data_IF_270776447172
#
_entry.id   IF_270776447172
#
_cell.length_a   1.000
_cell.length_b   1.000
_cell.length_c   1.000
_cell.angle_alpha   90.00
_cell.angle_beta   90.00
_cell.angle_gamma   90.00
#
_symmetry.space_group_name_H-M   'P 1'
#
loop_
_entity.id
_entity.type
_entity.pdbx_description
1 polymer ?
#
# COMPACT_ATOMS: atom_id res chain seq x y z
N UNK A 1 -3.61 -2.51 29.21
CA UNK A 1 -2.21 -2.99 28.88
C UNK A 1 -2.52 -3.89 27.63
N UNK A 2 -1.63 -3.77 26.31
CA UNK A 2 -1.83 -4.23 25.22
C UNK A 2 -1.24 -5.52 25.26
N UNK A 3 -1.90 -6.68 24.59
CA UNK A 3 -1.35 -8.13 24.30
C UNK A 3 -0.26 -7.84 23.66
N UNK A 4 0.85 -8.58 23.77
CA UNK A 4 2.01 -8.99 22.94
C UNK A 4 1.72 -10.21 22.24
N UNK A 5 1.11 -9.98 21.25
CA UNK A 5 1.08 -10.98 20.00
C UNK A 5 2.24 -11.76 19.94
N UNK A 6 1.69 -13.20 19.68
CA UNK A 6 3.16 -14.23 19.41
C UNK A 6 2.90 -13.95 18.19
N UNK A 7 3.90 -13.24 17.94
CA UNK A 7 4.05 -12.86 16.01
C UNK A 7 5.20 -14.03 16.07
N UNK A 8 5.47 -15.07 16.95
CA UNK A 8 6.58 -16.24 16.65
C UNK A 8 5.45 -17.29 17.32
N UNK A 9 4.59 -18.13 16.85
CA UNK A 9 3.73 -19.26 17.32
C UNK A 9 4.87 -20.41 17.28
N UNK A 10 5.66 -20.27 16.23
CA UNK A 10 6.94 -21.69 15.74
C UNK A 10 8.13 -21.56 17.11
N UNK A 11 7.92 -20.52 17.99
CA UNK A 11 9.28 -20.83 19.16
C UNK A 11 8.69 -21.00 20.13
N UNK A 12 7.22 -20.92 20.52
CA UNK A 12 6.37 -21.50 22.29
C UNK A 12 6.21 -22.92 21.83
N UNK A 13 6.27 -23.58 22.91
CA UNK A 13 6.04 -24.95 23.00
C UNK A 13 4.04 -24.82 22.99
N UNK A 14 3.65 -25.43 22.09
CA UNK A 14 1.63 -25.42 22.42
C UNK A 14 1.59 -25.31 23.76
N UNK A 15 2.02 -26.04 24.79
CA UNK A 15 1.71 -26.04 26.40
C UNK A 15 1.39 -24.61 26.78
N UNK A 16 2.13 -23.59 26.44
CA UNK A 16 2.04 -21.39 26.66
C UNK A 16 0.83 -21.24 25.55
N UNK A 17 0.20 -21.68 25.00
CA UNK A 17 -0.57 -21.07 23.84
C UNK A 17 -2.25 -21.95 24.24
N UNK A 18 -3.15 -20.72 24.35
CA UNK A 18 -4.45 -21.27 24.87
C UNK A 18 -5.04 -22.10 23.40
N UNK A 19 -5.66 -22.67 23.65
CA UNK A 19 -6.66 -23.36 22.50
C UNK A 19 -7.66 -22.52 21.69
N UNK A 20 -8.71 -21.66 23.08
CA UNK A 20 -9.30 -21.05 22.67
C UNK A 20 -9.14 -20.19 21.59
N UNK A 21 -8.27 -19.05 22.37
CA UNK A 21 -8.05 -17.57 21.51
C UNK A 21 -7.02 -17.81 20.79
N UNK A 22 -5.97 -18.80 20.58
CA UNK A 22 -4.57 -19.14 19.38
C UNK A 22 -3.57 -18.14 20.23
N UNK A 23 -3.79 -17.75 21.52
CA UNK A 23 -2.69 -16.28 21.89
C UNK A 23 -1.96 -17.18 23.11
N UNK A 24 -1.14 -16.78 23.97
CA UNK A 24 -0.06 -16.84 24.84
C UNK A 24 -0.87 -16.77 25.81
N UNK A 25 -0.98 -17.90 26.57
CA UNK A 25 -1.65 -17.84 27.99
C UNK A 25 -1.71 -16.59 28.98
N UNK A 26 -2.87 -15.78 29.29
CA UNK A 26 -2.74 -14.66 30.32
C UNK A 26 -3.50 -15.26 31.25
N UNK A 27 -2.77 -15.16 32.55
CA UNK A 27 -4.20 -16.00 33.67
C UNK A 27 -4.07 -17.00 33.72
N UNK A 28 -2.90 -17.97 33.42
CA UNK A 28 -3.60 -19.25 33.04
C UNK A 28 -4.06 -20.71 34.09
N UNK A 29 -5.27 -20.80 33.72
CA UNK A 29 -5.84 -21.65 34.68
C UNK A 29 -5.92 -22.91 34.47
N UNK A 30 -5.75 -24.21 34.71
CA UNK A 30 -5.73 -25.49 34.79
C UNK A 30 -7.31 -26.14 34.75
N UNK A 31 -7.68 -26.64 34.17
CA UNK A 31 -8.80 -27.26 34.44
C UNK A 31 -8.23 -28.79 35.03
N UNK A 32 -8.62 -29.06 36.16
CA UNK A 32 -8.87 -30.24 37.11
C UNK A 32 -8.86 -31.61 36.39
N UNK A 33 -9.64 -31.56 35.61
CA UNK A 33 -9.91 -32.58 35.20
C UNK A 33 -9.12 -33.33 33.88
N UNK A 34 -8.91 -32.37 33.05
CA UNK A 34 -8.20 -32.68 32.01
C UNK A 34 -6.65 -32.16 31.69
N UNK A 35 -6.20 -31.77 32.86
CA UNK A 35 -5.00 -31.11 33.12
C UNK A 35 -4.78 -30.07 31.85
N UNK A 36 -5.38 -29.58 30.76
CA UNK A 36 -5.22 -28.76 30.02
C UNK A 36 -5.79 -27.19 30.26
N UNK A 37 -4.68 -26.04 29.77
CA UNK A 37 -4.46 -24.65 30.51
C UNK A 37 -5.17 -23.75 29.06
N UNK A 38 -5.87 -22.75 29.78
CA UNK A 38 -6.83 -22.07 29.22
C UNK A 38 -6.78 -20.51 30.18
N UNK A 39 -7.07 -19.56 29.16
CA UNK A 39 -6.45 -18.02 29.79
C UNK A 39 -8.12 -17.82 30.69
N UNK A 40 -8.05 -17.52 31.53
CA UNK A 40 -8.74 -17.10 32.83
C UNK A 40 -10.29 -16.41 32.01
N UNK A 41 -9.88 -15.15 31.19
CA UNK A 41 -11.03 -14.94 30.36
C UNK A 41 -11.53 -15.26 29.59
N UNK A 42 -10.74 -16.91 28.69
CA UNK A 42 -11.72 -17.53 28.17
C UNK A 42 -12.29 -18.65 28.91
N UNK A 43 -11.74 -18.96 29.59
CA UNK A 43 -12.87 -19.78 30.50
C UNK A 43 -13.66 -19.44 31.20
N UNK A 44 -14.10 -17.83 31.28
CA UNK A 44 -15.29 -17.43 31.78
C UNK A 44 -16.20 -17.26 31.11
N UNK A 45 -15.84 -16.60 29.80
CA UNK A 45 -16.85 -16.35 28.25
C UNK A 45 -17.65 -17.64 27.95
N UNK A 46 -16.49 -19.07 28.20
CA UNK A 46 -17.30 -20.54 28.18
C UNK A 46 -18.42 -20.75 29.21
N UNK A 47 -18.11 -20.33 30.63
CA UNK A 47 -19.25 -20.50 31.57
C UNK A 47 -20.62 -19.55 32.17
N UNK A 48 -20.20 -18.34 31.20
CA UNK A 48 -21.34 -17.48 31.17
C UNK A 48 -22.44 -17.97 29.71
N UNK A 49 -21.69 -18.99 28.68
CA UNK A 49 -22.60 -19.58 27.66
C UNK A 49 -23.50 -20.88 28.30
N UNK A 50 -23.53 -21.39 29.60
CA UNK A 50 -23.92 -22.55 30.32
C UNK A 50 -25.41 -22.30 31.34
N UNK A 51 -25.63 -20.78 31.41
CA UNK A 51 -26.47 -20.42 32.27
C UNK A 51 -26.99 -19.41 31.68
N UNK A 52 -28.04 -19.76 30.70
CA UNK A 52 -28.91 -18.94 29.89
C UNK A 52 -30.56 -19.51 30.53
N UNK A 53 -31.15 -18.55 31.77
CA UNK A 53 -32.57 -18.34 32.16
C UNK A 53 -32.70 -17.34 32.73
N UNK A 54 -33.14 -16.16 32.27
CA UNK A 54 -33.32 -14.64 32.88
C UNK A 54 -32.71 -14.17 33.77
N UNK A 55 -33.23 -12.27 33.87
CA UNK A 55 -32.21 -11.19 34.59
C UNK A 55 -32.13 -10.81 35.43
N UNK A 56 -31.27 -10.43 36.12
CA UNK A 56 -30.96 -10.05 37.42
C UNK A 56 -29.85 -8.44 37.40
N UNK A 57 -30.23 -7.91 37.16
CA UNK A 57 -29.26 -6.29 37.51
C UNK A 57 -28.35 -6.51 38.49
N UNK A 58 -27.54 -6.42 38.88
CA UNK A 58 -26.46 -5.50 39.40
C UNK A 58 -25.18 -5.19 39.04
N UNK A 59 -24.62 -4.09 39.30
CA UNK A 59 -24.06 -2.85 38.77
C UNK A 59 -22.64 -2.78 39.05
N UNK A 60 -21.87 -1.74 38.20
CA UNK A 60 -20.15 -1.64 37.93
C UNK A 60 -19.86 -2.72 37.19
N UNK A 61 -19.62 -2.25 35.71
CA UNK A 61 -18.44 -2.65 34.67
C UNK A 61 -19.12 -2.45 33.49
N UNK A 62 -18.62 -0.92 32.94
CA UNK A 62 -19.54 -0.47 31.85
C UNK A 62 -19.57 -1.11 30.55
N UNK A 63 -20.11 -1.98 30.48
CA UNK A 63 -19.76 -2.97 29.12
C UNK A 63 -20.43 -1.96 28.27
N UNK A 64 -19.25 -1.44 26.59
CA UNK A 64 -19.62 -1.08 26.07
C UNK A 64 -20.65 -1.83 24.89
N UNK A 65 -21.78 -1.56 24.79
CA UNK A 65 -23.02 -2.66 23.70
C UNK A 65 -21.65 -2.58 22.77
N UNK A 66 -22.02 -4.01 22.39
CA UNK A 66 -21.17 -4.43 20.99
C UNK A 66 -21.97 -3.88 19.89
N UNK A 67 -23.18 -2.88 19.83
CA UNK A 67 -23.18 -2.26 18.88
C UNK A 67 -22.35 -0.85 18.65
N UNK A 68 -21.29 -0.55 19.58
CA UNK A 68 -21.03 0.82 19.29
C UNK A 68 -19.27 0.30 18.93
N UNK A 69 -18.87 -1.02 19.00
CA UNK A 69 -17.94 -1.94 18.23
C UNK A 69 -18.15 -1.84 16.81
N UNK A 70 -19.26 -2.01 16.27
CA UNK A 70 -19.55 -1.98 14.88
C UNK A 70 -19.59 -0.97 13.87
N UNK A 71 -20.34 0.22 14.91
CA UNK A 71 -20.08 1.63 14.14
C UNK A 71 -18.24 2.06 13.78
N UNK A 72 -17.98 1.94 14.99
CA UNK A 72 -16.02 2.51 14.39
C UNK A 72 -15.85 1.01 13.00
N UNK A 73 -16.17 0.12 13.15
CA UNK A 73 -15.64 -0.91 12.19
C UNK A 73 -15.89 -0.35 10.85
N UNK A 74 -17.32 -0.14 10.90
CA UNK A 74 -18.06 0.44 9.65
C UNK A 74 -17.41 1.88 9.10
N UNK A 75 -17.38 2.73 9.86
CA UNK A 75 -16.56 3.62 9.53
C UNK A 75 -15.18 3.67 8.92
N UNK A 76 -14.15 2.55 9.95
CA UNK A 76 -13.17 2.38 9.07
C UNK A 76 -13.14 1.84 8.20
N UNK A 77 -14.35 0.95 7.33
CA UNK A 77 -14.51 0.27 6.27
C UNK A 77 -14.67 1.74 5.69
N UNK A 78 -15.59 2.49 5.41
CA UNK A 78 -15.75 3.39 4.82
C UNK A 78 -14.86 4.26 4.16
N UNK A 79 -13.89 4.83 5.63
CA UNK A 79 -12.33 5.33 5.00
C UNK A 79 -11.52 4.52 4.01
N UNK A 80 -11.69 3.51 4.63
CA UNK A 80 -10.44 2.35 3.34
C UNK A 80 -11.08 2.44 2.42
N UNK A 81 -12.69 2.18 2.38
CA UNK A 81 -13.41 2.45 0.64
C UNK A 81 -12.93 3.61 -0.23
N UNK A 82 -12.85 4.45 0.28
CA UNK A 82 -12.83 6.03 -0.15
C UNK A 82 -11.14 5.99 -0.30
N UNK A 83 -10.27 5.99 0.60
CA UNK A 83 -9.30 5.56 0.53
C UNK A 83 -9.00 4.87 -0.83
N UNK A 84 -9.01 3.55 -1.16
CA UNK A 84 -9.26 2.70 -1.88
C UNK A 84 -9.83 3.47 -3.76
N UNK A 85 -10.78 4.19 -3.67
CA UNK A 85 -11.22 5.01 -4.82
C UNK A 85 -10.40 6.10 -5.08
N UNK A 86 -9.31 7.07 -4.45
CA UNK A 86 -9.18 7.64 -4.72
C UNK A 86 -7.48 7.19 -4.90
N UNK A 87 -7.37 6.44 -4.81
CA UNK A 87 -5.85 5.22 -5.18
C UNK A 87 -5.76 4.84 -6.78
N UNK A 88 -7.45 4.10 -6.80
CA UNK A 88 -7.56 3.97 -8.32
C UNK A 88 -7.26 5.47 -9.22
N UNK A 89 -8.33 6.25 -8.68
CA UNK A 89 -8.51 7.74 -9.49
C UNK A 89 -7.10 8.13 -9.54
N UNK A 90 -5.98 8.15 -8.98
CA UNK A 90 -4.54 8.62 -8.67
C UNK A 90 -4.01 7.75 -9.66
N UNK A 91 -3.92 6.44 -9.81
CA UNK A 91 -3.17 5.50 -11.03
C UNK A 91 -4.20 5.93 -11.87
N UNK A 92 -5.38 6.40 -12.61
CA UNK A 92 -5.62 6.08 -13.78
C UNK A 92 -4.94 7.51 -14.42
N UNK A 93 -4.68 8.75 -13.43
CA UNK A 93 -4.72 10.01 -13.54
C UNK A 93 -3.02 9.84 -13.90
N UNK A 94 -2.21 9.34 -13.15
CA UNK A 94 -0.75 8.91 -13.20
C UNK A 94 -0.87 7.79 -14.70
N UNK A 95 -1.31 7.28 -15.23
CA UNK A 95 -1.73 6.67 -16.38
C UNK A 95 -1.65 7.59 -17.22
N UNK A 96 -2.51 8.62 -17.72
CA UNK A 96 -2.89 9.32 -18.45
C UNK A 96 -1.63 10.42 -18.93
N UNK A 97 -1.32 11.18 -17.63
CA UNK A 97 0.00 12.11 -17.40
C UNK A 97 1.09 11.39 -18.01
N UNK A 98 1.38 9.95 -18.26
CA UNK A 98 2.45 9.01 -18.46
C UNK A 98 2.36 8.80 -19.57
N UNK A 99 0.93 8.74 -20.42
CA UNK A 99 0.79 8.86 -22.11
C UNK A 99 0.97 9.95 -22.40
N UNK A 100 0.58 10.95 -21.88
CA UNK A 100 0.44 12.51 -22.24
C UNK A 100 2.34 13.05 -22.73
N UNK A 101 3.04 12.24 -22.13
CA UNK A 101 5.14 12.50 -21.52
C UNK A 101 5.27 11.38 -22.70
N UNK A 102 4.53 10.37 -23.08
CA UNK A 102 5.36 9.89 -23.93
C UNK A 102 4.76 10.40 -25.43
N UNK A 103 3.77 11.00 -25.60
CA UNK A 103 3.76 11.55 -26.91
C UNK A 103 4.51 12.83 -27.15
N UNK A 104 4.94 13.49 -25.63
CA UNK A 104 5.68 15.29 -25.51
C UNK A 104 6.56 14.47 -26.59
N UNK A 105 7.44 13.18 -25.64
CA UNK A 105 8.73 13.08 -26.23
C UNK A 105 9.02 12.33 -27.62
N UNK A 106 7.93 11.68 -27.94
CA UNK A 106 7.73 11.31 -29.67
C UNK A 106 7.73 12.88 -30.97
N UNK A 107 6.73 13.78 -30.43
CA UNK A 107 7.01 15.00 -30.66
C UNK A 107 8.03 15.58 -30.55
N UNK A 108 8.36 15.70 -29.47
CA UNK A 108 10.20 16.36 -29.83
C UNK A 108 11.50 15.46 -29.99
N UNK A 109 10.92 14.35 -30.46
CA UNK A 109 12.08 13.43 -31.30
C UNK A 109 12.07 14.08 -32.09
N UNK A 110 10.77 13.66 -32.82
CA UNK A 110 10.46 14.44 -34.49
C UNK A 110 11.41 15.84 -34.65
N UNK A 111 10.46 16.68 -34.35
CA UNK A 111 11.28 17.92 -34.30
C UNK A 111 12.61 18.21 -33.80
N UNK A 112 13.63 17.58 -32.96
CA UNK A 112 14.61 17.55 -33.02
C UNK A 112 15.18 16.98 -34.37
N UNK A 113 15.08 16.21 -34.97
CA UNK A 113 15.16 15.31 -36.28
C UNK A 113 15.10 16.12 -37.37
N UNK A 114 13.96 17.10 -37.46
CA UNK A 114 13.83 18.41 -38.73
C UNK A 114 14.79 19.48 -38.03
N UNK A 115 15.07 19.70 -36.67
CA UNK A 115 16.12 20.85 -36.81
C UNK A 115 17.51 20.26 -37.14
N UNK A 116 17.55 19.35 -36.61
CA UNK A 116 18.87 18.16 -37.03
C UNK A 116 19.39 18.33 -38.85
N UNK A 117 18.02 17.60 -39.64
CA UNK A 117 18.15 18.30 -41.13
C UNK A 117 18.55 19.44 -41.73
N UNK A 118 17.55 20.33 -41.07
CA UNK A 118 17.85 21.58 -41.90
C UNK A 118 19.00 22.36 -41.42
N UNK A 119 19.82 21.62 -39.95
CA UNK A 119 21.31 22.71 -39.94
C UNK A 119 22.41 21.62 -40.81
N UNK A 120 22.28 20.54 -40.85
CA UNK A 120 23.20 19.42 -42.30
C UNK A 120 22.96 20.51 -43.48
N UNK A 121 21.94 20.67 -43.69
CA UNK A 121 21.60 21.53 -45.21
C UNK A 121 21.97 22.78 -45.05
N UNK A 122 21.81 23.24 -43.88
CA UNK A 122 22.66 25.02 -43.76
C UNK A 122 23.92 24.73 -44.34
N UNK A 123 24.79 23.63 -43.21
CA UNK A 123 26.14 23.53 -43.22
C UNK A 123 26.85 23.23 -44.59
N UNK A 124 25.84 22.45 -45.14
CA UNK A 124 26.52 21.83 -46.46
C UNK A 124 26.23 22.98 -47.14
N UNK A 125 25.47 24.13 -47.31
CA UNK A 125 25.32 25.27 -48.49
C UNK A 125 26.69 26.14 -48.10
N UNK A 126 26.84 26.28 -46.73
CA UNK A 126 28.33 27.00 -46.14
C UNK A 126 29.74 26.35 -47.00
N UNK A 127 29.90 25.30 -46.75
CA UNK A 127 30.98 24.54 -47.42
C UNK A 127 31.23 24.79 -48.81
N UNK A 128 30.03 24.53 -49.39
CA UNK A 128 29.98 24.78 -50.59
C UNK A 128 30.42 26.13 -51.35
N UNK A 129 29.65 26.97 -50.76
CA UNK A 129 30.44 28.63 -50.53
C UNK A 129 31.68 28.85 -50.72
N UNK A 130 32.28 28.03 -49.01
CA UNK A 130 33.78 28.26 -49.15
C UNK A 130 34.71 27.55 -50.71
N UNK A 131 34.36 26.42 -50.85
CA UNK A 131 35.10 25.98 -51.85
C UNK A 131 34.87 27.17 -53.04
N UNK A 132 33.45 27.57 -53.18
CA UNK A 132 33.69 28.39 -54.61
C UNK A 132 34.18 29.35 -54.53
N UNK A 133 34.32 30.36 -53.17
CA UNK A 133 35.16 30.92 -53.07
C UNK A 133 36.89 30.64 -53.09
N UNK A 134 37.80 29.54 -52.84
CA UNK A 134 38.84 29.28 -53.21
C UNK A 134 39.19 29.17 -54.53
N UNK A 135 38.00 28.84 -55.82
CA UNK A 135 38.30 28.45 -56.94
C UNK A 135 38.27 30.45 -57.61
N UNK A 136 37.42 30.70 -56.98
CA UNK A 136 37.69 32.36 -57.23
C UNK A 136 39.02 33.12 -57.55
N UNK A 137 39.31 32.84 -56.08
CA UNK A 137 40.61 33.09 -55.88
C UNK A 137 41.93 32.70 -56.53
N UNK A 138 42.10 31.45 -56.75
CA UNK A 138 43.02 30.74 -57.62
C UNK A 138 43.55 31.19 -59.33
N UNK A 139 41.92 31.53 -59.96
CA UNK A 139 41.98 31.87 -61.12
C UNK A 139 42.20 33.17 -61.09
N UNK A 140 42.51 34.20 -60.14
CA UNK A 140 42.91 35.05 -60.10
C UNK A 140 44.66 35.87 -60.28
N UNK A 141 45.12 34.58 -59.59
CA UNK A 141 46.31 34.67 -59.42
C UNK A 141 47.21 33.92 -60.66
N UNK A 142 46.76 33.96 -61.35
CA UNK A 142 47.62 33.28 -63.30
C UNK A 142 47.33 34.14 -64.16
#
# INVERSE_FOLDING_TARGET
>A
MVGIDARNKHMLDTKYICPICSLILRGSVQLTECGHRLCQTCLNAEQEQMDIDLPRTTTAGACIPATAQFEEVYEMLNILASGIETLVNDEQRLRNESLQMQITLITLKEESLKLKLSVEESNAFLEGKKLMSCDIFHMMEH
#
